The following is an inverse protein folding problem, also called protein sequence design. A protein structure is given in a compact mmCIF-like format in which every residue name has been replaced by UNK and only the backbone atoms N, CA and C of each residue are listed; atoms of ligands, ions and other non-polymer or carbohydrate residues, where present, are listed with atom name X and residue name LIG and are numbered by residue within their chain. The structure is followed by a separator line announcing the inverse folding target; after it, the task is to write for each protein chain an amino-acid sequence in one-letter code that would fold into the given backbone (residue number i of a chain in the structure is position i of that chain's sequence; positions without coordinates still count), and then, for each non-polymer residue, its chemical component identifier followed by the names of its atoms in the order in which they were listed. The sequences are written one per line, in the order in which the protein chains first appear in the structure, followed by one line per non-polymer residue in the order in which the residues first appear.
data_IF_784423663929
#
_entry.id   IF_784423663929
#
_cell.length_a   1.000
_cell.length_b   1.000
_cell.length_c   1.000
_cell.angle_alpha   90.00
_cell.angle_beta   90.00
_cell.angle_gamma   90.00
#
_symmetry.space_group_name_H-M   'P 1'
#
loop_
_entity.id
_entity.type
_entity.pdbx_description
1 polymer ?
#
# COMPACT_ATOMS: atom_id res chain seq x y z
N UNK A 1 -9.61 9.47 11.98
CA UNK A 1 -9.66 8.00 11.30
C UNK A 1 -9.94 7.61 10.37
N UNK A 2 -9.31 6.72 9.72
CA UNK A 2 -9.85 6.49 7.95
C UNK A 2 -10.73 5.49 8.14
N UNK A 3 -11.79 5.88 6.90
CA UNK A 3 -12.77 5.01 6.76
C UNK A 3 -12.20 3.54 5.77
N UNK A 4 -12.56 2.72 6.65
CA UNK A 4 -12.26 0.91 6.38
C UNK A 4 -13.98 0.80 5.37
N UNK A 5 -14.85 1.68 4.64
CA UNK A 5 -15.83 1.62 4.01
C UNK A 5 -14.82 1.57 2.74
N UNK A 6 -15.72 0.40 1.43
CA UNK A 6 -14.87 0.28 0.17
C UNK A 6 -15.69 1.29 -0.46
N UNK A 7 -14.90 2.62 -1.20
CA UNK A 7 -15.33 3.81 -1.74
C UNK A 7 -15.00 3.88 -2.77
N UNK A 8 -13.44 3.36 -3.27
CA UNK A 8 -12.53 3.71 -4.43
C UNK A 8 -12.46 2.99 -4.95
N UNK A 9 -12.04 3.05 -6.57
CA UNK A 9 -12.11 2.01 -7.74
C UNK A 9 -10.06 2.44 -7.64
N UNK A 10 -9.99 1.12 -8.41
CA UNK A 10 -8.58 0.85 -8.67
C UNK A 10 -7.97 1.77 -9.49
N UNK A 11 -8.84 2.81 -10.03
CA UNK A 11 -8.10 3.88 -11.08
C UNK A 11 -8.03 4.97 -10.27
N UNK A 12 -9.16 4.79 -8.64
CA UNK A 12 -8.59 6.23 -7.98
C UNK A 12 -7.26 5.76 -6.52
N UNK A 13 -7.09 5.05 -6.53
CA UNK A 13 -5.48 4.07 -5.89
C UNK A 13 -4.75 4.45 -6.42
N UNK A 14 -4.70 4.32 -8.00
CA UNK A 14 -3.47 4.51 -8.71
C UNK A 14 -3.17 5.82 -8.82
N UNK A 15 -4.21 6.88 -9.56
CA UNK A 15 -3.79 8.08 -9.03
C UNK A 15 -3.31 9.17 -7.86
N UNK A 16 -3.78 8.31 -6.34
CA UNK A 16 -3.57 8.50 -5.37
C UNK A 16 -2.27 8.45 -4.66
N UNK A 17 -1.76 6.66 -5.33
CA UNK A 17 -0.97 6.32 -4.57
C UNK A 17 0.51 6.21 -5.30
N UNK A 18 -0.05 6.87 -6.93
CA UNK A 18 1.10 7.06 -8.29
C UNK A 18 1.66 5.58 -8.38
N UNK A 19 1.39 4.55 -8.12
CA UNK A 19 1.63 3.10 -8.48
C UNK A 19 0.65 2.80 -9.53
N UNK A 20 2.13 1.48 -10.30
CA UNK A 20 1.64 0.98 -10.95
C UNK A 20 1.01 -0.10 -10.96
N UNK A 21 -0.56 -0.58 -11.75
CA UNK A 21 -1.77 -1.61 -11.19
C UNK A 21 -1.04 -3.10 -11.22
N UNK A 22 -0.08 -2.90 -11.82
CA UNK A 22 0.49 -4.33 -11.79
C UNK A 22 1.61 -4.41 -10.73
N UNK A 23 2.14 -3.51 -9.62
CA UNK A 23 2.85 -3.43 -8.29
C UNK A 23 1.94 -3.84 -7.27
N UNK A 24 0.72 -3.14 -7.41
CA UNK A 24 -0.72 -3.21 -6.78
C UNK A 24 -1.02 -4.79 -6.74
N UNK A 25 -1.53 -5.05 -7.82
CA UNK A 25 -1.80 -6.41 -7.77
C UNK A 25 -0.74 -7.56 -7.32
N UNK A 26 0.22 -7.18 -7.36
CA UNK A 26 1.73 -8.00 -7.00
C UNK A 26 1.42 -8.48 -5.44
N UNK A 27 1.40 -6.83 -4.58
CA UNK A 27 1.38 -7.22 -3.50
C UNK A 27 0.22 -7.81 -2.52
N UNK A 28 -1.06 -7.74 -2.98
CA UNK A 28 -2.42 -8.10 -2.91
C UNK A 28 -2.12 -9.53 -2.98
N UNK A 29 -1.21 -10.32 -4.36
CA UNK A 29 -0.86 -11.53 -4.97
C UNK A 29 -0.28 -12.22 -3.77
N UNK A 30 0.96 -11.46 -3.16
CA UNK A 30 1.79 -12.25 -2.77
C UNK A 30 2.27 -11.56 -1.07
N UNK A 31 1.63 -10.44 -0.67
CA UNK A 31 1.31 -10.59 1.16
C UNK A 31 -0.20 -10.51 1.48
N UNK A 32 -1.04 -10.18 0.73
CA UNK A 32 -2.56 -10.40 0.85
C UNK A 32 -3.25 -8.95 1.73
N UNK A 33 -2.38 -7.58 0.92
CA UNK A 33 -2.92 -6.46 1.56
C UNK A 33 -2.26 -5.65 -0.10
N UNK A 34 -3.29 -4.11 0.05
CA UNK A 34 -4.49 -4.24 0.92
C UNK A 34 -5.36 -5.46 0.81
N UNK A 35 -6.93 -5.67 1.62
CA UNK A 35 -7.86 -6.44 1.08
C UNK A 35 -8.81 -5.97 0.43
N UNK A 36 -8.99 -5.57 -1.00
CA UNK A 36 -9.96 -5.29 -1.20
C UNK A 36 -11.10 -5.83 -0.83
N UNK A 37 -12.34 -4.64 -0.85
CA UNK A 37 -13.93 -5.58 -0.58
C UNK A 37 -14.54 -5.67 -2.53
N UNK A 38 -15.20 -6.89 -2.64
CA UNK A 38 -15.65 -7.29 -3.71
C UNK A 38 -17.54 -6.38 -4.31
N UNK A 39 -17.56 -5.31 -4.73
CA UNK A 39 -18.48 -5.00 -5.15
C UNK A 39 -19.47 -5.91 -5.78
N UNK A 40 -20.68 -5.59 -5.49
CA UNK A 40 -21.96 -6.62 -6.08
C UNK A 40 -22.01 -6.70 -7.83
N UNK A 41 -21.34 -6.00 -8.12
CA UNK A 41 -20.53 -5.93 -9.49
C UNK A 41 -19.39 -6.70 -10.17
N UNK A 42 -18.81 -7.32 -8.99
CA UNK A 42 -17.24 -8.07 -9.12
C UNK A 42 -16.31 -6.88 -9.46
N UNK A 43 -16.09 -5.68 -8.94
CA UNK A 43 -15.04 -4.90 -9.24
C UNK A 43 -14.63 -4.86 -7.65
N UNK A 44 -13.08 -4.61 -7.60
CA UNK A 44 -12.41 -4.21 -6.73
C UNK A 44 -13.02 -3.17 -6.26
N UNK A 45 -12.87 -3.09 -4.87
CA UNK A 45 -13.40 -1.36 -3.82
C UNK A 45 -12.16 -1.47 -3.11
N UNK A 46 -11.44 -0.48 -3.08
CA UNK A 46 -10.78 0.20 -1.88
C UNK A 46 -11.45 0.52 -0.89
N UNK A 47 -10.88 0.84 -0.06
CA UNK A 47 -11.40 1.86 1.61
C UNK A 47 -10.31 2.91 1.31
N UNK A 48 -10.43 3.85 2.21
CA UNK A 48 -9.65 4.99 2.70
C UNK A 48 -8.50 4.34 3.31
N UNK A 49 -8.78 3.42 4.28
CA UNK A 49 -7.96 3.11 5.02
C UNK A 49 -6.75 2.11 4.28
N UNK A 50 -7.06 1.21 3.01
CA UNK A 50 -6.54 0.60 1.70
C UNK A 50 -5.64 1.81 1.31
N UNK A 51 -6.10 2.80 0.95
CA UNK A 51 -5.13 3.77 -0.09
C UNK A 51 -3.76 3.88 1.30
N UNK A 52 -4.23 4.73 2.70
CA UNK A 52 -3.13 5.04 3.12
C UNK A 52 -2.48 4.17 3.69
N UNK A 53 -2.72 2.63 3.78
CA UNK A 53 -1.98 1.32 4.33
C UNK A 53 -1.19 1.54 2.66
N UNK A 54 -1.02 1.68 1.34
CA UNK A 54 -0.78 1.30 0.49
C UNK A 54 0.81 2.66 0.94
N UNK A 55 0.14 3.79 0.97
CA UNK A 55 0.73 4.85 0.75
C UNK A 55 2.20 5.14 2.29
N UNK A 56 1.49 3.99 3.34
CA UNK A 56 2.18 3.52 4.07
C UNK A 56 3.30 3.16 3.89
N UNK A 57 3.00 2.10 3.19
CA UNK A 57 3.98 0.74 2.79
C UNK A 57 5.03 1.68 1.53
N UNK A 58 4.68 2.76 0.20
CA UNK A 58 5.16 3.12 -0.26
C UNK A 58 6.28 4.39 0.31
N UNK A 59 5.73 4.78 1.73
CA UNK A 59 6.67 5.41 2.10
C UNK A 59 8.01 5.11 2.75
N UNK A 60 7.91 3.76 3.42
CA UNK A 60 8.62 2.91 3.83
C UNK A 60 9.73 1.81 3.33
N UNK A 61 9.12 1.63 1.43
CA UNK A 61 10.38 1.50 0.15
C UNK A 61 10.82 2.75 0.27
N UNK A 62 10.11 4.01 0.31
CA UNK A 62 11.34 5.24 0.57
C UNK A 62 12.25 5.56 0.90
N UNK A 63 11.89 5.21 2.40
CA UNK A 63 13.04 4.73 3.19
C UNK A 63 14.26 3.70 2.80
N UNK A 64 13.87 2.74 2.48
CA UNK A 64 15.12 1.96 2.25
C UNK A 64 14.78 0.63 2.25
N UNK A 65 13.45 0.61 2.75
CA UNK A 65 12.93 -0.81 3.48
C UNK A 65 12.30 -1.48 1.77
N UNK A 66 12.53 -2.97 2.19
CA UNK A 66 12.08 -3.57 1.59
C UNK A 66 9.98 -4.05 1.88
N UNK A 67 9.58 -4.30 0.73
CA UNK A 67 8.05 -4.32 0.59
C UNK A 67 7.80 -5.79 1.41
N UNK A 68 8.72 -6.40 1.84
CA UNK A 68 8.47 -7.53 2.42
C UNK A 68 8.82 -6.85 3.87
N UNK A 69 9.80 -6.54 4.26
CA UNK A 69 9.92 -5.63 5.37
C UNK A 69 9.31 -4.67 6.16
N UNK A 70 8.72 -4.00 5.14
CA UNK A 70 7.59 -3.21 5.59
C UNK A 70 5.93 -3.51 5.50
N UNK A 71 5.54 -4.49 5.14
CA UNK A 71 4.97 -5.41 5.37
C UNK A 71 4.66 -6.30 6.52
N UNK A 72 5.68 -7.33 7.02
CA UNK A 72 6.21 -7.52 8.19
C UNK A 72 5.74 -6.70 9.40
N UNK A 73 6.81 -5.59 8.88
CA UNK A 73 5.94 -4.37 10.25
C UNK A 73 4.32 -3.76 10.17
N UNK A 74 3.60 -3.83 9.43
CA UNK A 74 2.93 -3.42 9.65
C UNK A 74 1.62 -4.69 10.24
N UNK A 75 2.07 -5.65 9.61
CA UNK A 75 1.19 -7.27 10.75
C UNK A 75 2.18 -7.09 11.96
N UNK A 76 3.16 -6.75 12.56
CA UNK A 76 3.73 -6.63 14.02
C UNK A 76 2.82 -5.54 14.79
N UNK A 77 2.84 -4.33 14.06
CA UNK A 77 1.70 -3.01 14.87
C UNK A 77 0.30 -4.09 14.81
N UNK A 78 -0.26 -4.63 13.38
CA UNK A 78 -1.75 -4.68 14.18
C UNK A 78 -1.68 -5.93 15.31
N UNK A 79 -1.01 -7.39 15.22
CA UNK A 79 -0.91 -8.00 16.23
C UNK A 79 -0.60 -7.10 17.40
N UNK A 80 0.22 -6.41 17.73
CA UNK A 80 0.08 -5.79 18.87
C UNK A 80 -0.70 -4.52 19.22
N UNK A 81 -1.74 -5.00 18.76
CA UNK A 81 -3.04 -4.03 18.91
C UNK A 81 -2.69 -2.33 18.39
N UNK A 82 -1.56 -2.27 18.02
CA UNK A 82 -1.16 -0.83 17.58
C UNK A 82 -2.10 -0.43 15.81
N UNK A 83 -2.95 0.43 15.61
CA UNK A 83 -3.23 0.95 14.25
C UNK A 83 -2.00 1.84 13.85
N UNK A 84 -0.85 1.04 12.86
CA UNK A 84 0.26 1.98 12.44
C UNK A 84 -0.61 3.61 11.27
N UNK A 85 -1.76 3.41 11.60
CA UNK A 85 -2.51 4.37 10.79
C UNK A 85 -3.24 5.16 12.16
N UNK A 86 -3.03 4.96 13.28
CA UNK A 86 -3.47 5.52 14.23
C UNK A 86 -3.18 6.92 14.60
N UNK A 87 -1.46 7.12 14.59
CA UNK A 87 -0.78 8.06 14.22
C UNK A 87 -0.54 9.29 13.38
N UNK A 88 -1.35 8.61 11.73
CA UNK A 88 -1.15 9.66 10.80
C UNK A 88 -2.56 10.27 10.55
N UNK A 89 -2.67 11.18 11.20
CA UNK A 89 -3.81 12.26 10.52
C UNK A 89 -3.67 12.58 8.83
N UNK A 90 -4.80 12.22 7.91
CA UNK A 90 -4.89 12.48 7.07
C UNK A 90 -4.37 13.47 6.24
N UNK A 91 -3.17 14.14 6.45
CA UNK A 91 -3.13 15.81 5.85
C UNK A 91 -0.96 15.33 6.23
N UNK A 92 -0.68 14.25 7.18
CA UNK A 92 0.57 14.00 7.27
C UNK A 92 1.73 13.08 6.66
N UNK A 93 1.32 12.63 5.30
CA UNK A 93 1.91 11.67 4.74
C UNK A 93 3.24 12.74 4.31
N UNK A 94 4.60 12.34 4.66
CA UNK A 94 5.93 12.75 2.98
C UNK A 94 5.50 12.46 2.21
N UNK A 95 5.07 13.69 0.83
CA UNK A 95 4.57 12.75 -0.60
C UNK A 95 5.96 12.13 -0.65
N UNK A 96 5.39 10.83 -1.81
CA UNK A 96 6.11 10.20 -2.02
C UNK A 96 7.43 10.71 -2.58
N UNK A 97 8.99 10.87 -2.34
CA UNK A 97 9.91 11.45 -2.93
C UNK A 97 9.83 10.56 -4.39
N UNK A 98 9.68 11.19 -5.26
CA UNK A 98 9.37 11.21 -6.84
C UNK A 98 10.67 9.72 -7.08
N UNK A 99 9.98 8.34 -7.03
CA UNK A 99 11.00 7.51 -7.35
C UNK A 99 11.91 7.71 -8.89
N UNK A 100 13.06 7.93 -8.52
CA UNK A 100 14.32 8.21 -9.86
C UNK A 100 14.07 6.32 -10.17
N UNK A 101 13.61 6.70 -11.53
CA UNK A 101 14.45 5.16 -11.80
C UNK A 101 15.33 4.03 -11.21
N UNK A 102 14.66 2.90 -10.35
CA UNK A 102 15.68 2.06 -10.02
C UNK A 102 16.51 1.44 -10.97
N UNK A 103 17.71 1.50 -11.23
CA UNK A 103 18.40 0.78 -12.30
C UNK A 103 17.98 -0.73 -11.88
N UNK A 104 17.68 -1.77 -13.26
CA UNK A 104 17.61 -2.70 -12.99
C UNK A 104 18.31 -3.80 -11.94
N UNK A 105 18.02 -4.08 -10.89
CA UNK A 105 18.12 -5.16 -9.84
C UNK A 105 18.60 -6.80 -11.32
N UNK A 106 19.60 -6.52 -11.63
CA UNK A 106 19.99 -7.97 -12.56
C UNK A 106 20.23 -9.51 -11.51
N UNK A 107 18.81 -9.87 -11.47
CA UNK A 107 19.05 -10.85 -10.88
C UNK A 107 19.81 -12.18 -11.70
N UNK A 108 20.90 -12.22 -11.18
CA UNK A 108 21.69 -13.35 -11.95
C UNK A 108 21.73 -14.66 -11.43
N UNK A 109 21.04 -15.41 -11.99
CA UNK A 109 20.48 -17.04 -11.76
C UNK A 109 22.10 -17.70 -12.85
N UNK A 110 22.50 -18.37 -12.14
CA UNK A 110 23.52 -19.38 -12.68
C UNK A 110 22.71 -20.53 -13.90
#
# INVERSE_FOLDING_TARGET
MFSKSPAFNLKAVLLETGLAADTLRAWERRYGLPTPNRSAGGHRLYSQYDIETIKWLIARQAEGLSISRAVEMWNEHIASGLDPLAGYTSSSFPPPKPLLPTPPQTQRWT
#
